data_IF_889921419470
#
_entry.id   IF_889921419470
#
_cell.length_a   1.000
_cell.length_b   1.000
_cell.length_c   1.000
_cell.angle_alpha   90.00
_cell.angle_beta   90.00
_cell.angle_gamma   90.00
#
_symmetry.space_group_name_H-M   'P 1'
#
loop_
_entity.id
_entity.type
_entity.pdbx_description
1 polymer ?
#
# COMPACT_ATOMS: atom_id res chain seq x y z
N UNK A 1 31.09 24.26 2.06
CA UNK A 1 29.82 25.16 2.74
C UNK A 1 28.69 24.51 2.45
N UNK A 2 28.44 25.06 0.91
CA UNK A 2 26.83 24.68 0.25
C UNK A 2 26.27 23.05 0.16
N UNK A 3 27.24 22.50 -0.24
CA UNK A 3 27.32 20.66 -0.48
C UNK A 3 27.31 20.08 0.41
N UNK A 4 27.83 21.03 1.74
CA UNK A 4 27.87 20.28 2.93
C UNK A 4 26.23 19.84 3.68
N UNK A 5 25.64 21.51 3.53
CA UNK A 5 24.72 21.69 4.32
C UNK A 5 23.23 21.06 3.22
N UNK A 6 23.50 20.57 1.49
CA UNK A 6 22.23 19.58 1.20
C UNK A 6 22.43 18.45 1.44
N UNK A 7 23.70 18.19 1.59
CA UNK A 7 24.22 16.73 2.03
C UNK A 7 22.68 16.45 3.28
N UNK A 8 23.65 16.97 4.51
CA UNK A 8 22.66 17.02 5.58
C UNK A 8 21.15 17.62 5.71
N UNK A 9 20.63 18.23 4.73
CA UNK A 9 19.55 18.34 4.36
C UNK A 9 18.35 17.06 4.04
N UNK A 10 19.21 16.49 2.86
CA UNK A 10 19.15 15.15 2.46
C UNK A 10 19.02 13.94 3.18
N UNK A 11 19.93 14.00 3.89
CA UNK A 11 20.18 12.64 5.14
C UNK A 11 18.55 12.79 6.15
N UNK A 12 18.47 14.18 6.18
CA UNK A 12 17.11 13.87 7.30
C UNK A 12 15.69 13.66 6.36
N UNK A 13 15.53 13.77 5.42
CA UNK A 13 14.12 13.79 4.69
C UNK A 13 13.74 12.30 4.35
N UNK A 14 15.04 11.40 3.81
CA UNK A 14 15.10 9.73 3.42
C UNK A 14 14.91 9.02 4.53
N UNK A 15 13.98 8.95 5.26
CA UNK A 15 13.16 8.16 6.43
C UNK A 15 12.67 7.01 5.60
N UNK A 16 12.24 7.39 4.72
CA UNK A 16 11.25 6.22 3.83
C UNK A 16 11.49 6.05 2.53
N UNK A 17 11.88 5.04 1.46
CA UNK A 17 11.89 5.13 0.31
C UNK A 17 11.03 5.82 -0.72
N UNK A 18 9.93 6.04 -0.45
CA UNK A 18 9.47 7.12 -1.03
C UNK A 18 9.09 8.44 -1.33
N UNK A 19 8.68 8.69 -2.72
CA UNK A 19 8.90 9.89 -2.80
C UNK A 19 7.48 10.75 -2.41
N UNK A 20 7.75 11.63 -1.28
CA UNK A 20 6.98 12.37 -0.95
C UNK A 20 6.49 13.35 -1.08
N UNK A 21 4.79 13.58 -1.51
CA UNK A 21 4.63 14.20 -1.85
C UNK A 21 3.93 15.23 -1.09
N UNK A 22 4.21 17.13 -1.92
CA UNK A 22 4.45 18.12 -1.09
C UNK A 22 2.81 18.56 -1.03
N UNK A 23 2.67 19.11 0.56
CA UNK A 23 1.43 19.59 0.55
C UNK A 23 0.95 20.73 -0.39
N UNK A 24 1.51 21.54 -0.75
CA UNK A 24 1.16 22.62 -1.91
C UNK A 24 0.46 21.90 -3.04
N UNK A 25 1.27 20.87 -3.33
CA UNK A 25 1.04 20.09 -4.76
C UNK A 25 -0.42 19.06 -4.49
N UNK A 26 -1.05 18.60 -3.17
CA UNK A 26 -1.83 17.98 -2.74
C UNK A 26 -3.59 19.03 -2.72
N UNK A 27 -4.33 19.56 -3.52
CA UNK A 27 -5.26 20.12 -3.44
C UNK A 27 -6.42 19.25 -2.84
N UNK A 28 -6.63 17.41 -3.12
CA UNK A 28 -7.63 16.93 -2.63
C UNK A 28 -6.48 15.43 -1.96
N UNK A 29 -7.61 14.91 -1.63
CA UNK A 29 -7.42 13.37 -1.32
C UNK A 29 -6.81 12.40 -2.33
N UNK A 30 -6.03 12.51 -2.16
CA UNK A 30 -5.60 11.31 -3.14
C UNK A 30 -6.31 9.82 -3.20
N UNK A 31 -6.91 9.41 -2.42
CA UNK A 31 -8.09 7.85 -2.19
C UNK A 31 -9.73 8.80 -2.68
N UNK A 32 -10.05 9.53 -2.30
CA UNK A 32 -11.14 10.06 -2.33
C UNK A 32 -11.59 11.32 -2.80
N UNK A 33 -10.60 12.17 -3.71
CA UNK A 33 -10.62 12.98 -4.22
C UNK A 33 -11.70 14.24 -3.63
N UNK A 34 -11.80 14.33 -2.30
CA UNK A 34 -12.46 15.05 -1.84
C UNK A 34 -11.37 16.64 -1.23
N UNK A 35 -12.13 17.82 -1.40
CA UNK A 35 -10.87 18.86 -1.44
C UNK A 35 -10.33 19.11 -0.16
N UNK A 36 -8.98 19.65 0.81
CA UNK A 36 -8.64 19.75 1.74
C UNK A 36 -9.05 20.86 2.35
N UNK A 37 -9.36 20.96 3.39
CA UNK A 37 -9.70 22.17 4.28
C UNK A 37 -9.40 22.72 5.59
N UNK A 38 -9.55 23.58 6.22
CA UNK A 38 -9.27 24.13 7.48
C UNK A 38 -9.73 22.20 8.86
N UNK A 39 -11.09 21.67 8.31
CA UNK A 39 -11.37 20.49 9.10
C UNK A 39 -10.88 19.07 8.47
N UNK A 40 -11.01 18.84 7.31
CA UNK A 40 -9.94 18.17 6.68
C UNK A 40 -8.72 18.44 6.04
N UNK A 41 -7.84 17.69 7.11
CA UNK A 41 -6.64 17.83 7.06
C UNK A 41 -5.31 17.10 6.46
N UNK A 42 -4.45 17.19 5.74
CA UNK A 42 -3.64 16.47 4.90
C UNK A 42 -2.66 15.58 5.72
N UNK A 43 -2.59 14.09 5.36
CA UNK A 43 -2.20 13.37 6.48
C UNK A 43 -1.21 12.41 4.54
N UNK A 44 -0.30 12.07 5.32
CA UNK A 44 0.76 10.63 3.99
C UNK A 44 0.79 9.77 4.19
N UNK A 45 0.56 9.26 2.84
CA UNK A 45 0.96 7.43 3.37
C UNK A 45 2.50 7.48 3.89
N UNK A 46 2.93 6.47 4.43
CA UNK A 46 4.59 6.14 4.95
C UNK A 46 4.97 5.73 4.05
N UNK A 47 3.66 4.41 2.96
CA UNK A 47 4.26 3.33 2.23
C UNK A 47 4.41 3.95 1.20
N UNK A 48 3.51 4.92 0.52
CA UNK A 48 3.35 5.28 -0.86
C UNK A 48 4.07 7.10 -1.26
N UNK A 49 3.71 7.29 -0.01
CA UNK A 49 4.11 9.05 -0.05
C UNK A 49 2.96 9.84 -0.24
N UNK A 50 1.76 9.48 -0.56
CA UNK A 50 0.85 10.35 -1.16
C UNK A 50 0.57 10.91 0.08
N UNK A 51 -0.36 12.12 -0.50
CA UNK A 51 -1.59 12.51 0.32
C UNK A 51 -2.98 12.68 0.37
N UNK A 52 -2.95 12.03 1.80
CA UNK A 52 -4.56 11.44 1.69
C UNK A 52 -5.20 12.15 3.41
N UNK A 53 -6.53 11.99 3.46
CA UNK A 53 -7.45 12.11 4.29
C UNK A 53 -7.63 11.65 5.93
N UNK A 54 -7.90 11.56 6.67
CA UNK A 54 -8.13 10.47 8.04
C UNK A 54 -8.87 9.75 7.59
N UNK A 55 -10.07 9.39 7.35
CA UNK A 55 -10.89 8.64 6.60
C UNK A 55 -10.16 7.61 5.67
N UNK A 56 -9.52 8.37 4.93
CA UNK A 56 -8.72 7.27 3.79
C UNK A 56 -7.56 6.70 3.72
N UNK A 57 -7.18 6.33 5.36
CA UNK A 57 -5.90 6.22 6.15
C UNK A 57 -6.07 6.13 7.46
N UNK A 58 -7.00 5.21 7.89
CA UNK A 58 -7.07 4.57 9.47
C UNK A 58 -6.16 3.82 9.99
N UNK A 59 -5.66 2.86 9.01
CA UNK A 59 -4.76 2.00 9.36
C UNK A 59 -3.22 1.91 9.53
N UNK A 60 -2.35 1.62 10.76
CA UNK A 60 -1.22 2.16 10.94
C UNK A 60 -0.53 0.58 10.13
N UNK A 61 0.34 0.17 9.38
CA UNK A 61 1.25 -1.16 9.20
C UNK A 61 3.05 -0.61 9.29
N UNK A 62 3.63 -2.04 9.34
CA UNK A 62 5.01 -1.77 9.35
C UNK A 62 5.24 -1.52 7.89
N UNK A 63 6.38 0.01 7.63
CA UNK A 63 6.66 0.04 6.57
C UNK A 63 8.42 -0.05 6.99
N UNK A 64 9.28 0.06 5.49
CA UNK A 64 10.64 0.32 5.61
C UNK A 64 11.43 1.58 6.42
N UNK A 65 12.17 1.03 7.00
CA UNK A 65 12.99 2.72 7.70
C UNK A 65 12.15 2.67 9.20
N UNK A 66 10.90 1.96 9.70
CA UNK A 66 10.66 2.08 10.42
C UNK A 66 10.33 0.93 11.70
N UNK A 67 10.60 0.66 12.85
CA UNK A 67 10.20 -0.50 13.93
C UNK A 67 9.24 -0.19 14.35
N UNK A 68 7.99 1.11 14.48
CA UNK A 68 7.13 1.83 14.52
C UNK A 68 6.16 1.44 13.57
N UNK A 69 4.69 0.72 13.72
CA UNK A 69 3.91 1.01 12.63
C UNK A 69 3.39 2.38 11.98
N UNK A 70 3.33 2.71 11.32
CA UNK A 70 2.68 4.07 10.62
C UNK A 70 1.52 3.99 9.98
N UNK A 71 0.98 5.43 9.45
CA UNK A 71 -0.08 5.45 8.73
C UNK A 71 0.26 4.92 7.53
N UNK A 72 -0.94 4.00 6.95
CA UNK A 72 -1.09 3.94 5.61
C UNK A 72 -1.99 4.25 4.40
N UNK A 73 -2.78 4.75 3.64
CA UNK A 73 -3.77 4.58 2.73
C UNK A 73 -4.16 3.16 2.48
N UNK A 74 -5.68 3.28 2.14
CA UNK A 74 -6.84 2.21 2.33
C UNK A 74 -6.00 1.32 0.98
N UNK A 75 -5.36 1.92 0.14
CA UNK A 75 -4.79 1.13 -1.63
C UNK A 75 -3.22 0.50 -0.66
N UNK A 76 -2.74 1.01 -0.03
CA UNK A 76 -1.10 0.34 0.66
C UNK A 76 -1.62 -0.35 1.79
N UNK A 77 -2.58 -0.51 2.53
CA UNK A 77 -3.15 -1.36 3.26
C UNK A 77 -3.86 -2.64 2.33
N UNK A 78 -4.68 -2.86 1.49
CA UNK A 78 -5.20 -3.72 0.86
C UNK A 78 -4.24 -4.46 0.13
N UNK A 79 -2.95 -3.50 -0.26
CA UNK A 79 -1.50 -4.20 -0.93
C UNK A 79 -1.05 -5.29 -0.05
N UNK A 80 -0.52 -5.04 0.88
CA UNK A 80 0.22 -5.37 2.29
C UNK A 80 -0.86 -6.90 2.37
N UNK A 81 -1.97 -6.65 2.37
CA UNK A 81 -2.51 -8.09 2.93
C UNK A 81 -2.77 -9.11 1.44
N UNK A 82 -2.35 -9.09 0.88
CA UNK A 82 -2.56 -9.46 -0.44
C UNK A 82 -1.02 -10.77 -0.62
N UNK A 83 -0.02 -9.81 -0.19
CA UNK A 83 1.35 -10.08 -0.30
C UNK A 83 1.43 -11.28 0.97
N UNK A 84 0.97 -11.70 1.91
CA UNK A 84 1.35 -12.39 2.91
C UNK A 84 0.87 -14.01 2.22
N UNK A 85 2.69 -14.32 1.87
CA UNK A 85 2.59 -15.82 1.37
C UNK A 85 2.11 -16.63 2.34
N UNK A 86 0.73 -16.75 2.79
CA UNK A 86 0.65 -18.29 3.56
C UNK A 86 0.35 -19.44 2.21
N UNK A 87 1.27 -20.39 2.29
CA UNK A 87 1.03 -21.34 1.55
C UNK A 87 0.63 -21.83 0.19
N UNK A 88 1.92 -21.78 -0.66
CA UNK A 88 1.49 -22.43 -1.88
C UNK A 88 2.31 -22.62 -2.83
N UNK A 89 3.45 -23.09 -2.53
CA UNK A 89 4.52 -23.72 -3.37
C UNK A 89 3.92 -25.35 -3.45
N UNK A 90 3.14 -26.01 -4.32
CA UNK A 90 2.64 -27.19 -4.64
C UNK A 90 4.16 -27.63 -5.56
N UNK A 91 5.30 -28.74 -4.58
CA UNK A 91 5.72 -29.18 -5.22
C UNK A 91 5.28 -29.87 -6.19
N UNK A 92 5.11 -29.68 -7.51
CA UNK A 92 4.42 -31.11 -8.69
C UNK A 92 5.59 -31.77 -8.52
N UNK A 93 5.35 -33.13 -8.38
CA UNK A 93 6.57 -34.03 -8.62
C UNK A 93 5.25 -35.13 -8.98
N UNK A 94 5.51 -34.84 -10.43
CA UNK A 94 5.10 -35.97 -11.41
C UNK A 94 3.54 -36.25 -11.71
N UNK A 95 3.39 -36.12 -13.00
CA UNK A 95 1.67 -36.48 -13.95
C UNK A 95 1.16 -36.93 -13.35
N UNK A 96 0.18 -36.24 -14.59
CA UNK A 96 -0.75 -37.11 -14.96
C UNK A 96 -1.78 -36.02 -15.23
N UNK A 97 -1.90 -36.71 -17.34
CA UNK A 97 -2.85 -36.01 -18.09
C UNK A 97 -3.60 -35.87 -17.58
N UNK A 98 -4.70 -34.23 -17.89
CA UNK A 98 -6.28 -34.85 -17.82
C UNK A 98 -6.69 -33.64 -18.44
N UNK A 99 -7.29 -33.96 -19.77
CA UNK A 99 -7.42 -33.53 -20.85
C UNK A 99 -9.28 -32.32 -20.62
N UNK A 100 -9.23 -31.20 -21.28
CA UNK A 100 -10.15 -30.35 -20.80
C UNK A 100 -11.68 -30.72 -21.16
N UNK A 101 -12.48 -31.12 -20.33
CA UNK A 101 -14.10 -31.48 -20.93
C UNK A 101 -14.83 -29.91 -20.94
N UNK A 102 -15.36 -29.53 -21.88
CA UNK A 102 -16.30 -28.21 -21.96
C UNK A 102 -17.19 -28.59 -20.89
N UNK A 103 -18.14 -27.54 -20.89
CA UNK A 103 -19.52 -27.49 -20.73
C UNK A 103 -19.76 -27.75 -18.79
N UNK A 104 -19.60 -25.99 -18.06
CA UNK A 104 -19.46 -26.18 -16.89
C UNK A 104 -21.31 -25.88 -16.07
N UNK A 105 -21.69 -27.00 -15.71
CA UNK A 105 -22.84 -27.69 -14.60
C UNK A 105 -22.45 -27.51 -13.32
N UNK A 106 -23.17 -26.82 -12.36
CA UNK A 106 -23.00 -27.24 -11.02
C UNK A 106 -24.59 -27.36 -10.98
N UNK A 107 -24.61 -28.33 -10.05
CA UNK A 107 -25.99 -29.04 -9.50
C UNK A 107 -25.34 -29.48 -7.90
N UNK A 108 -26.51 -28.78 -7.39
CA UNK A 108 -26.52 -29.37 -5.80
C UNK A 108 -27.25 -30.60 -5.55
N UNK A 109 -26.66 -31.28 -4.32
CA UNK A 109 -27.53 -32.62 -4.31
C UNK A 109 -27.13 -32.46 -2.71
N UNK A 110 -28.26 -31.64 -1.93
CA UNK A 110 -28.70 -31.92 -0.39
C UNK A 110 -28.58 -33.67 -0.13
N UNK A 111 -27.76 -34.07 0.95
CA UNK A 111 -28.63 -35.16 1.90
C UNK A 111 -27.82 -35.20 2.91
#
# INVERSE_FOLDING_TARGET
>A
AQLDETRRVEMKTQKYTVDWQRDSDALACSMCSRSFSLVRRRHHCRSCGKVVCAPCSMSRESVPGSVHLKRVCDDCQMTHFSASPQGGDVEIWGGLDADPLEDGKWRTSID
#
